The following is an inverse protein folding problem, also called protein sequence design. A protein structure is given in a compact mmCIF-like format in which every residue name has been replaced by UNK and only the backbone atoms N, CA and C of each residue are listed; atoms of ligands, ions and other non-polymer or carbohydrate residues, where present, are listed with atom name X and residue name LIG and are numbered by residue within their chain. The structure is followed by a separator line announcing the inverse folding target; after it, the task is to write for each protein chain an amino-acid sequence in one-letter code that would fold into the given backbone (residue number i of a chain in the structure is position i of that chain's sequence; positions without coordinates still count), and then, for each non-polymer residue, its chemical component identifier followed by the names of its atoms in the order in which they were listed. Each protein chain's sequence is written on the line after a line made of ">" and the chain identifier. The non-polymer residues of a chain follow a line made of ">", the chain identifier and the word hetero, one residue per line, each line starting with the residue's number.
data_IF_083450930653
#
_entry.id   IF_083450930653
#
_cell.length_a   1.000
_cell.length_b   1.000
_cell.length_c   1.000
_cell.angle_alpha   90.00
_cell.angle_beta   90.00
_cell.angle_gamma   90.00
#
_symmetry.space_group_name_H-M   'P 1'
#
loop_
_entity.id
_entity.type
_entity.pdbx_description
1 polymer ?
#
# COMPACT_ATOMS: atom_id res chain seq x y z
N UNK A 1 -1.49 -10.63 8.10
CA UNK A 1 -1.86 -9.56 9.25
C UNK A 1 -2.56 -8.61 9.33
N UNK A 2 -3.06 -8.69 9.67
CA UNK A 2 -4.21 -6.91 9.50
C UNK A 2 -3.15 -5.48 10.29
N UNK A 3 -2.75 -4.89 9.59
CA UNK A 3 -1.64 -3.44 9.79
C UNK A 3 -3.07 -2.22 10.31
N UNK A 4 -2.56 -0.82 11.09
CA UNK A 4 -3.55 -0.50 10.94
C UNK A 4 -3.10 0.71 9.69
N UNK A 5 -3.84 1.58 9.14
CA UNK A 5 -3.48 2.25 8.06
C UNK A 5 -2.73 3.31 8.39
N UNK A 6 -2.97 4.11 9.11
CA UNK A 6 -2.71 5.58 9.59
C UNK A 6 -2.32 5.56 11.08
N UNK A 7 -1.38 6.80 11.19
CA UNK A 7 -1.01 6.85 12.50
C UNK A 7 -1.11 8.48 13.17
N UNK A 8 -0.88 8.73 14.25
CA UNK A 8 -1.76 10.09 14.59
C UNK A 8 0.13 11.23 15.27
N UNK A 9 0.15 12.09 14.46
CA UNK A 9 1.33 12.54 14.50
C UNK A 9 0.74 14.10 15.21
N UNK A 10 1.31 13.81 16.23
CA UNK A 10 1.45 15.05 16.93
C UNK A 10 2.90 16.75 16.35
N UNK A 11 1.98 17.39 15.51
CA UNK A 11 2.70 18.28 14.92
C UNK A 11 3.09 19.59 15.57
N UNK A 12 4.08 20.47 15.75
CA UNK A 12 5.21 21.09 16.09
C UNK A 12 3.98 22.29 16.80
N UNK A 13 3.03 22.36 15.77
CA UNK A 13 2.34 23.74 16.60
C UNK A 13 0.75 22.93 17.44
N UNK A 14 1.10 21.89 17.74
CA UNK A 14 0.27 21.12 18.95
C UNK A 14 -0.76 20.28 18.26
N UNK A 15 -0.98 20.53 16.95
CA UNK A 15 -2.35 19.91 16.36
C UNK A 15 -1.93 18.49 15.90
N UNK A 16 -3.01 17.20 15.93
CA UNK A 16 -2.75 16.03 15.76
C UNK A 16 -3.31 15.76 14.37
N UNK A 17 -2.31 15.10 13.38
CA UNK A 17 -2.79 14.76 12.50
C UNK A 17 -2.69 13.22 11.83
N UNK A 18 -3.98 12.73 11.05
CA UNK A 18 -3.41 11.22 11.30
C UNK A 18 -3.07 11.47 9.86
N UNK A 19 -1.92 10.29 9.20
CA UNK A 19 -1.60 9.75 8.23
C UNK A 19 -0.92 8.58 8.17
N UNK A 20 -1.58 8.75 6.77
CA UNK A 20 -0.68 6.88 5.94
C UNK A 20 -0.09 6.50 6.68
N UNK A 21 0.63 5.45 6.79
CA UNK A 21 1.84 4.87 7.58
C UNK A 21 2.54 4.87 6.12
N UNK A 22 2.54 4.70 5.20
CA UNK A 22 3.39 4.67 4.18
C UNK A 22 3.85 6.26 3.52
N UNK A 23 2.90 7.30 3.86
CA UNK A 23 3.17 9.00 3.47
C UNK A 23 3.93 9.15 4.54
N UNK A 24 3.76 8.63 6.00
CA UNK A 24 4.48 8.96 7.39
C UNK A 24 5.73 8.48 7.14
N UNK A 25 6.00 6.94 6.45
CA UNK A 25 7.41 6.89 6.37
C UNK A 25 8.55 7.55 5.33
N UNK A 26 7.90 8.25 4.37
CA UNK A 26 8.52 8.95 3.24
C UNK A 26 9.40 10.03 3.98
N UNK A 27 8.35 10.97 4.95
CA UNK A 27 9.30 12.10 5.67
C UNK A 27 10.23 11.14 6.59
N UNK A 28 10.36 10.14 7.52
CA UNK A 28 11.09 9.32 8.17
C UNK A 28 12.21 8.88 7.30
N UNK A 29 12.55 8.25 6.48
CA UNK A 29 13.53 6.98 6.29
C UNK A 29 14.07 8.13 5.68
N UNK A 30 14.27 9.61 4.87
CA UNK A 30 15.69 9.59 4.16
C UNK A 30 16.14 10.98 5.10
N UNK A 31 15.40 11.06 6.95
CA UNK A 31 15.99 12.29 7.68
C UNK A 31 16.72 10.67 8.53
N UNK A 32 16.32 10.04 8.82
CA UNK A 32 16.70 9.07 10.06
C UNK A 32 18.02 8.46 9.58
N UNK A 33 17.82 7.78 8.20
CA UNK A 33 19.30 6.80 8.18
C UNK A 33 19.88 7.42 6.86
N UNK A 34 19.39 8.54 6.28
CA UNK A 34 20.10 9.74 5.26
C UNK A 34 19.85 9.01 3.98
N UNK A 35 19.21 9.61 2.69
CA UNK A 35 19.10 10.05 1.96
C UNK A 35 19.81 8.81 0.29
N UNK A 36 21.52 8.86 0.96
CA UNK A 36 22.81 8.26 0.44
C UNK A 36 22.78 6.89 0.86
N UNK A 37 21.78 6.48 2.15
CA UNK A 37 22.58 5.22 2.44
C UNK A 37 22.35 4.23 0.99
N UNK A 38 23.08 2.86 1.20
CA UNK A 38 22.70 1.81 0.52
C UNK A 38 20.68 1.71 0.48
N UNK A 39 20.78 1.07 -0.99
CA UNK A 39 19.25 0.34 -0.97
C UNK A 39 18.47 0.02 0.36
N UNK A 40 19.82 -1.71 0.49
CA UNK A 40 18.61 -3.05 0.98
C UNK A 40 19.10 -2.26 2.93
N UNK A 41 19.82 -0.98 3.35
CA UNK A 41 20.20 -0.09 4.08
C UNK A 41 18.42 0.49 4.43
N UNK A 42 18.10 1.12 3.65
CA UNK A 42 17.41 1.74 3.58
C UNK A 42 15.87 0.84 3.82
N UNK A 43 15.76 0.06 2.92
CA UNK A 43 14.86 -1.07 3.24
C UNK A 43 14.80 -1.39 4.76
N UNK A 44 15.73 -1.89 5.31
CA UNK A 44 15.47 -1.99 6.33
C UNK A 44 15.44 -0.84 7.70
N UNK A 45 15.30 0.21 7.37
CA UNK A 45 15.15 1.52 8.16
C UNK A 45 13.33 1.38 7.75
N UNK A 46 12.73 1.27 6.52
CA UNK A 46 11.64 1.54 6.11
C UNK A 46 10.48 0.73 7.37
N UNK A 47 11.51 -0.72 7.07
CA UNK A 47 10.92 -1.78 7.97
C UNK A 47 10.73 -1.53 10.07
N UNK A 48 11.64 -1.27 9.96
CA UNK A 48 12.18 -0.87 10.79
C UNK A 48 11.14 0.91 11.67
N UNK A 49 11.26 1.40 10.89
CA UNK A 49 10.33 2.54 11.05
C UNK A 49 9.02 2.36 11.08
N UNK A 50 8.63 1.53 10.27
CA UNK A 50 7.41 0.91 10.04
C UNK A 50 6.60 0.18 11.26
N UNK A 51 7.22 -0.79 12.00
CA UNK A 51 7.19 -1.69 12.80
C UNK A 51 7.12 -0.56 14.47
N UNK A 52 7.99 0.50 14.34
CA UNK A 52 7.92 1.19 15.30
C UNK A 52 7.03 2.22 15.47
N UNK A 53 6.45 2.88 14.35
CA UNK A 53 5.15 3.51 13.78
C UNK A 53 3.75 3.01 14.32
N UNK A 54 3.78 1.87 14.51
CA UNK A 54 2.44 0.77 14.35
C UNK A 54 2.25 0.56 15.76
N UNK A 55 3.77 0.75 16.68
CA UNK A 55 3.84 -0.18 17.92
C UNK A 55 3.75 1.31 19.17
N UNK A 56 4.58 2.28 18.57
CA UNK A 56 4.48 3.45 19.00
C UNK A 56 3.06 4.18 20.12
N UNK A 57 2.67 3.88 21.23
CA UNK A 57 2.13 5.21 21.89
C UNK A 57 2.46 6.62 22.56
N UNK A 58 3.15 7.06 22.35
CA UNK A 58 4.06 8.31 23.02
C UNK A 58 3.55 8.95 23.59
N UNK A 59 2.27 9.26 23.26
CA UNK A 59 1.37 10.80 23.34
C UNK A 59 -0.19 10.38 23.63
N UNK A 60 -0.28 9.65 24.95
CA UNK A 60 -1.70 9.05 24.92
C UNK A 60 -2.37 10.38 25.88
N UNK A 61 -1.88 11.56 26.46
CA UNK A 61 -2.58 12.34 26.91
C UNK A 61 -2.94 13.50 25.47
N UNK A 62 -2.20 13.50 24.33
CA UNK A 62 -2.36 13.84 23.33
C UNK A 62 -3.15 13.39 22.04
N UNK A 63 -3.51 12.21 22.89
CA UNK A 63 -4.30 10.87 22.12
C UNK A 63 -3.29 10.84 20.61
N UNK A 64 -2.12 10.48 20.49
CA UNK A 64 -1.21 10.91 19.58
C UNK A 64 -0.54 9.46 19.68
N UNK A 65 0.11 8.82 18.50
CA UNK A 65 0.68 7.81 18.72
C UNK A 65 2.48 8.59 18.48
N UNK A 66 2.62 9.05 17.68
CA UNK A 66 4.33 9.38 17.70
C UNK A 66 4.19 11.35 17.74
N UNK A 67 5.59 11.45 17.57
CA UNK A 67 5.44 12.91 17.76
C UNK A 67 6.88 13.66 15.87
N UNK A 68 6.76 14.37 15.63
CA UNK A 68 7.71 14.53 14.38
C UNK A 68 9.45 14.90 15.17
N UNK A 69 8.96 14.95 16.41
CA UNK A 69 10.83 15.21 16.73
C UNK A 69 11.61 13.65 17.42
N UNK A 70 12.91 14.21 17.51
CA UNK A 70 13.59 13.37 18.44
C UNK A 70 13.65 12.49 19.35
N UNK A 71 12.27 12.99 20.18
CA UNK A 71 11.51 12.16 21.10
C UNK A 71 10.92 11.13 20.24
N UNK A 72 10.83 10.90 18.68
CA UNK A 72 9.56 9.88 18.68
C UNK A 72 10.75 9.17 17.89
N UNK A 73 10.19 10.01 16.25
CA UNK A 73 11.40 10.05 14.71
C UNK A 73 11.22 11.38 14.09
N UNK A 74 12.26 11.49 13.69
CA UNK A 74 12.35 12.91 12.83
C UNK A 74 11.51 12.84 11.53
N UNK A 75 10.73 13.53 11.67
CA UNK A 75 9.66 13.57 10.27
C UNK A 75 10.08 15.26 9.66
N UNK A 76 10.13 15.16 8.51
CA UNK A 76 9.63 16.21 7.49
C UNK A 76 8.51 16.05 6.28
N UNK A 77 8.62 16.74 5.80
CA UNK A 77 7.39 16.82 4.50
C UNK A 77 8.37 16.51 3.12
N UNK A 78 9.50 16.41 3.32
CA UNK A 78 10.45 16.28 1.84
C UNK A 78 10.87 15.07 1.71
N UNK A 79 10.48 14.21 0.65
CA UNK A 79 10.69 13.09 -0.08
C UNK A 79 12.00 12.47 -0.84
N UNK A 80 12.28 11.75 -0.68
CA UNK A 80 13.68 11.54 -1.47
C UNK A 80 13.37 9.97 -3.01
N UNK A 81 13.32 10.07 -4.55
CA UNK A 81 12.97 9.22 -4.79
C UNK A 81 13.96 7.58 -4.19
N UNK A 82 14.73 7.64 -4.16
CA UNK A 82 16.16 6.42 -3.69
C UNK A 82 15.31 5.58 -2.17
N UNK A 83 14.92 6.53 -0.77
CA UNK A 83 14.01 6.04 0.02
C UNK A 83 12.74 5.67 -0.37
N UNK A 84 11.97 6.50 -1.39
CA UNK A 84 10.95 5.67 -1.48
C UNK A 84 10.36 4.73 -2.60
N UNK A 85 11.60 4.66 -3.61
CA UNK A 85 11.52 3.22 -4.30
C UNK A 85 11.87 1.89 -2.53
N UNK A 86 12.86 2.35 -1.45
CA UNK A 86 12.91 1.46 -0.51
C UNK A 86 11.56 1.14 0.11
N UNK A 87 11.06 2.31 0.10
CA UNK A 87 9.79 1.75 0.70
C UNK A 87 8.68 1.37 0.26
N UNK A 88 8.38 1.32 -0.99
CA UNK A 88 7.43 0.53 -1.90
C UNK A 88 8.05 -1.22 -2.04
N UNK A 89 9.39 -0.91 -2.35
CA UNK A 89 9.77 -2.18 -2.03
C UNK A 89 9.68 -3.09 -0.99
N UNK A 90 9.21 -2.86 0.09
CA UNK A 90 8.66 -3.11 1.35
C UNK A 90 7.49 -2.35 1.84
N UNK A 91 6.55 -2.10 1.16
CA UNK A 91 5.20 -1.79 1.51
C UNK A 91 4.70 -2.91 2.10
N UNK A 92 3.58 -2.68 3.86
CA UNK A 92 3.08 -3.58 4.09
C UNK A 92 4.15 -3.91 4.78
N UNK A 93 5.25 -4.66 4.51
CA UNK A 93 6.22 -5.75 5.61
C UNK A 93 6.56 -4.90 6.72
N UNK A 94 6.68 -6.37 7.86
CA UNK A 94 6.68 -6.35 8.97
C UNK A 94 7.66 -6.95 9.93
N UNK A 95 8.51 -6.52 11.17
CA UNK A 95 9.07 -7.49 11.77
C UNK A 95 8.35 -7.86 13.00
N UNK A 96 7.98 -9.10 13.13
CA UNK A 96 7.29 -9.93 13.80
C UNK A 96 8.30 -10.67 15.41
N UNK A 97 7.57 -10.86 16.45
CA UNK A 97 8.01 -11.63 17.31
C UNK A 97 6.99 -12.34 17.95
N UNK A 98 6.98 -13.65 17.94
CA UNK A 98 5.73 -14.11 18.36
C UNK A 98 3.99 -13.66 18.28
N UNK A 99 4.39 -13.14 16.46
CA UNK A 99 2.79 -13.36 16.10
C UNK A 99 2.38 -11.79 16.34
N UNK A 100 3.34 -11.08 16.94
CA UNK A 100 3.35 -9.47 17.05
C UNK A 100 3.89 -8.73 16.91
N UNK A 101 3.93 -7.46 16.20
CA UNK A 101 4.87 -6.45 15.23
C UNK A 101 5.74 -5.99 16.72
N UNK A 102 7.15 -6.25 16.03
CA UNK A 102 7.91 -5.62 17.32
C UNK A 102 8.12 -4.62 17.24
N UNK A 103 8.52 -3.72 18.70
CA UNK A 103 8.63 -2.56 18.82
C UNK A 103 9.95 -1.78 18.36
N UNK A 104 10.54 -2.37 17.16
CA UNK A 104 11.40 -1.81 16.35
C UNK A 104 12.50 -0.57 16.79
N UNK A 105 13.39 -0.18 17.63
CA UNK A 105 14.05 0.31 17.99
C UNK A 105 15.81 0.32 17.50
N UNK A 106 15.69 1.81 16.64
CA UNK A 106 17.08 1.68 16.28
C UNK A 106 17.91 3.37 16.59
N UNK A 107 19.06 3.49 16.22
CA UNK A 107 20.08 4.58 16.88
C UNK A 107 20.80 4.54 15.68
N UNK A 108 21.74 6.04 15.78
CA UNK A 108 22.71 6.17 15.06
C UNK A 108 23.90 5.00 14.76
N UNK A 109 24.63 5.03 16.16
CA UNK A 109 26.10 4.29 15.62
C UNK A 109 25.95 3.81 16.77
N UNK A 110 27.47 2.63 17.04
CA UNK A 110 27.24 2.00 17.96
C UNK A 110 29.17 2.23 18.30
N UNK A 111 29.35 1.71 18.95
CA UNK A 111 30.69 1.55 19.48
C UNK A 111 31.48 -0.04 19.07
N UNK A 112 31.01 -0.56 18.56
CA UNK A 112 31.22 -1.94 18.15
C UNK A 112 29.89 -3.11 18.07
N UNK A 113 29.39 -2.48 18.79
CA UNK A 113 28.30 -3.58 19.09
C UNK A 113 26.87 -2.89 19.82
N UNK A 114 25.95 -3.24 19.57
CA UNK A 114 24.58 -3.03 20.46
C UNK A 114 24.61 -3.55 21.25
N UNK A 115 23.64 -2.75 22.30
CA UNK A 115 23.17 -3.23 23.82
C UNK A 115 21.82 -3.84 24.17
N UNK A 116 21.42 -4.99 24.98
CA UNK A 116 20.51 -5.51 25.33
C UNK A 116 19.49 -4.09 25.79
N UNK A 117 18.87 -4.77 25.68
CA UNK A 117 17.06 -3.65 26.53
C UNK A 117 17.69 -3.20 27.91
N UNK A 118 17.88 -4.20 28.68
CA UNK A 118 18.28 -4.13 30.10
C UNK A 118 19.44 -3.50 30.18
N UNK A 119 20.63 -2.85 29.21
CA UNK A 119 21.53 -2.94 29.76
C UNK A 119 21.60 -1.48 29.95
N UNK A 120 20.22 -1.14 29.23
CA UNK A 120 20.00 0.41 28.86
C UNK A 120 18.78 1.47 29.87
N UNK A 121 17.95 0.16 30.61
CA UNK A 121 16.72 0.33 30.56
C UNK A 121 16.25 -1.03 31.31
N UNK A 122 16.86 -1.08 32.68
CA UNK A 122 16.61 -2.55 33.38
C UNK A 122 15.50 -2.78 33.81
N UNK A 123 14.54 -2.20 33.79
CA UNK A 123 13.06 -2.26 33.93
C UNK A 123 12.24 -3.29 32.17
N UNK A 124 12.90 -3.14 31.54
CA UNK A 124 12.32 -3.80 30.63
C UNK A 124 12.95 -5.26 30.46
N UNK A 125 12.27 -6.36 29.77
CA UNK A 125 12.96 -7.16 29.29
C UNK A 125 12.47 -7.45 28.07
N UNK A 126 12.93 -7.53 26.35
CA UNK A 126 12.34 -7.80 25.39
C UNK A 126 13.09 -8.71 24.53
N UNK A 127 12.98 -9.82 24.37
CA UNK A 127 13.54 -11.20 24.04
C UNK A 127 14.29 -10.85 22.83
N UNK A 128 13.66 -9.99 21.54
CA UNK A 128 14.21 -9.92 20.24
C UNK A 128 15.23 -8.33 20.25
N UNK A 129 15.65 -7.51 21.29
CA UNK A 129 16.23 -6.75 21.81
C UNK A 129 17.45 -6.95 22.47
N UNK A 130 18.14 -7.71 21.74
CA UNK A 130 19.64 -8.14 22.45
C UNK A 130 20.31 -7.81 21.89
N UNK A 131 22.13 -7.54 22.81
CA UNK A 131 23.01 -7.04 22.15
C UNK A 131 23.60 -8.02 21.13
N UNK A 132 24.15 -7.32 20.11
CA UNK A 132 24.95 -7.90 19.17
C UNK A 132 26.10 -7.20 18.87
N UNK A 133 27.09 -8.29 17.99
CA UNK A 133 28.35 -7.45 17.39
C UNK A 133 27.68 -6.44 16.30
N UNK A 134 28.39 -5.48 15.52
CA UNK A 134 28.37 -4.68 14.72
C UNK A 134 28.73 -4.53 13.77
N UNK A 135 29.30 -4.65 12.86
CA UNK A 135 30.20 -4.57 11.83
C UNK A 135 30.43 -3.66 11.26
N UNK A 136 30.02 -2.17 11.51
CA UNK A 136 30.60 -0.68 11.28
C UNK A 136 31.97 -0.79 11.74
N UNK A 137 32.48 0.64 11.19
CA UNK A 137 33.41 0.63 11.45
C UNK A 137 33.83 1.48 12.85
N UNK A 138 34.94 1.33 13.64
CA UNK A 138 34.91 1.42 15.11
C UNK A 138 34.45 3.49 15.35
N UNK A 139 33.71 3.51 15.86
CA UNK A 139 33.39 5.21 16.21
C UNK A 139 32.40 5.26 17.48
N UNK A 140 32.42 6.92 17.58
CA UNK A 140 31.83 6.94 18.74
C UNK A 140 30.35 6.70 18.92
N UNK A 141 29.55 6.20 20.11
CA UNK A 141 28.34 5.43 19.79
C UNK A 141 27.41 7.17 20.24
N UNK A 142 26.48 6.91 19.45
CA UNK A 142 25.53 8.24 19.08
C UNK A 142 24.45 7.63 18.99
N UNK A 143 23.47 7.92 19.93
CA UNK A 143 22.05 7.38 20.10
C UNK A 143 21.98 6.01 21.38
N UNK A 144 20.92 5.46 21.55
CA UNK A 144 20.80 5.00 22.95
C UNK A 144 21.45 3.40 22.85
N UNK A 145 21.58 3.09 21.57
CA UNK A 145 22.58 1.91 21.76
C UNK A 145 21.80 0.37 21.69
N UNK A 146 20.08 0.23 21.83
CA UNK A 146 19.52 -0.60 21.18
C UNK A 146 18.97 -1.26 20.19
N UNK A 147 18.85 -2.40 19.77
CA UNK A 147 18.37 -2.66 18.50
C UNK A 147 19.04 -2.39 17.13
N UNK A 148 18.55 -1.77 16.36
CA UNK A 148 19.06 -1.41 14.61
C UNK A 148 19.91 -0.19 14.84
N UNK A 149 21.65 -0.45 14.73
CA UNK A 149 22.67 0.16 14.15
C UNK A 149 22.34 1.30 13.08
N UNK A 150 22.13 2.25 12.65
CA UNK A 150 22.24 2.47 11.24
C UNK A 150 23.23 2.48 10.29
N UNK A 151 24.69 2.55 11.00
CA UNK A 151 25.80 3.08 10.49
C UNK A 151 26.69 1.23 10.28
N UNK A 152 25.68 0.23 11.18
CA UNK A 152 26.03 -1.13 10.77
C UNK A 152 24.97 -1.40 10.03
N UNK A 153 23.69 -1.26 9.73
CA UNK A 153 23.23 -1.63 8.25
C UNK A 153 23.62 -1.29 7.09
N UNK A 154 24.12 0.30 6.75
CA UNK A 154 24.61 0.82 5.64
C UNK A 154 26.45 -0.26 5.83
N UNK A 155 27.03 -1.08 6.54
CA UNK A 155 27.71 -1.36 6.65
C UNK A 155 27.48 -2.93 6.11
N UNK A 156 26.72 -3.50 6.53
CA UNK A 156 25.73 -4.74 6.12
C UNK A 156 25.78 -4.57 4.76
N UNK A 157 25.05 -3.55 4.49
CA UNK A 157 24.58 -3.58 3.08
C UNK A 157 25.52 -3.34 1.99
N UNK A 158 26.39 -2.68 1.84
CA UNK A 158 27.61 -2.23 1.31
C UNK A 158 28.83 -3.95 1.24
N UNK A 159 28.34 -4.61 2.19
CA UNK A 159 28.94 -5.78 1.60
C UNK A 159 27.86 -6.52 1.49
N UNK A 160 26.86 -6.37 0.60
CA UNK A 160 26.11 -6.99 -0.06
C UNK A 160 24.86 -8.24 0.45
N UNK A 161 24.52 -8.14 2.19
CA UNK A 161 23.70 -8.33 3.00
C UNK A 161 22.22 -7.35 2.45
N UNK A 162 21.32 -8.33 2.15
CA UNK A 162 19.91 -8.31 1.72
C UNK A 162 18.91 -6.98 3.25
N UNK A 163 17.93 -6.74 2.80
CA UNK A 163 17.19 -5.99 4.53
C UNK A 163 17.11 -6.43 5.04
N UNK A 164 16.51 -7.81 4.96
CA UNK A 164 16.29 -9.26 5.79
C UNK A 164 17.00 -9.79 6.59
N UNK A 165 18.29 -9.84 5.94
CA UNK A 165 19.93 -10.16 6.74
C UNK A 165 20.06 -9.08 8.17
N UNK A 166 19.72 -7.65 7.56
CA UNK A 166 19.96 -6.60 8.21
C UNK A 166 18.98 -7.05 9.93
N UNK A 167 17.81 -7.24 9.46
CA UNK A 167 16.91 -6.97 10.53
C UNK A 167 17.12 -8.27 11.02
N UNK A 168 17.22 -9.36 10.44
CA UNK A 168 17.15 -10.50 11.75
C UNK A 168 18.44 -10.71 12.41
N UNK A 169 19.92 -9.46 11.76
CA UNK A 169 20.91 -9.12 12.91
C UNK A 169 20.74 -8.77 13.97
N UNK A 170 19.91 -7.56 13.66
CA UNK A 170 20.01 -6.53 14.84
C UNK A 170 18.63 -6.61 15.51
N UNK A 171 17.66 -7.53 15.15
CA UNK A 171 16.35 -8.15 15.97
C UNK A 171 16.56 -9.84 16.15
N UNK A 172 16.71 -9.86 17.46
CA UNK A 172 16.92 -11.54 17.55
C UNK A 172 15.21 -12.20 17.25
N UNK A 173 15.32 -13.60 16.55
CA UNK A 173 14.67 -14.04 16.69
C UNK A 173 12.86 -13.66 15.91
N UNK A 174 13.59 -12.83 15.23
CA UNK A 174 11.95 -12.13 14.20
C UNK A 174 11.84 -12.92 13.02
N UNK A 175 10.41 -12.99 12.84
CA UNK A 175 10.13 -13.12 11.47
C UNK A 175 9.45 -12.14 10.60
N UNK A 176 9.80 -11.51 9.15
CA UNK A 176 9.73 -10.69 8.48
C UNK A 176 8.30 -11.34 7.58
N UNK A 177 7.00 -10.70 7.93
CA UNK A 177 4.93 -11.04 7.55
C UNK A 177 5.10 -10.13 6.58
N UNK A 178 4.31 -9.98 5.47
CA UNK A 178 3.78 -9.38 4.46
C UNK A 178 2.42 -9.12 5.14
N UNK A 179 2.54 -7.79 5.80
CA UNK A 179 1.29 -7.27 6.09
C UNK A 179 0.10 -6.48 5.18
N UNK A 180 -1.41 -6.96 5.67
CA UNK A 180 -2.69 -5.78 4.61
C UNK A 180 -2.69 -4.79 5.46
N UNK A 181 -2.60 -3.60 4.97
CA UNK A 181 -3.33 -2.37 5.87
C UNK A 181 -5.22 -2.86 5.88
N UNK A 182 -5.49 -1.81 6.84
CA UNK A 182 -6.79 -2.15 6.90
C UNK A 182 -7.48 -1.75 6.02
N UNK A 183 -8.30 -2.13 5.01
CA UNK A 183 -8.37 -1.43 4.12
C UNK A 183 -9.80 -0.30 4.86
N UNK A 184 -9.24 0.91 4.60
CA UNK A 184 -10.17 2.57 4.63
C UNK A 184 -11.05 1.75 3.61
N UNK A 185 -12.35 1.72 4.07
CA UNK A 185 -13.37 1.49 2.89
C UNK A 185 -14.22 2.98 3.21
N UNK A 186 -13.61 3.97 2.02
CA UNK A 186 -14.42 4.68 1.62
C UNK A 186 -15.32 4.39 0.33
N UNK A 187 -16.98 4.61 1.32
CA UNK A 187 -17.89 3.85 0.47
C UNK A 187 -18.78 5.00 -0.23
N UNK A 188 -18.23 5.30 -1.37
CA UNK A 188 -18.57 6.06 -2.67
C UNK A 188 -20.15 5.41 -3.08
N UNK A 189 -21.41 5.89 -3.03
CA UNK A 189 -22.87 5.34 -2.63
C UNK A 189 -23.36 6.46 -4.09
N UNK A 190 -23.00 5.86 -4.88
CA UNK A 190 -23.80 5.85 -6.10
C UNK A 190 -24.99 6.22 -5.86
N UNK A 191 -25.41 7.56 -6.61
CA UNK A 191 -27.11 7.37 -6.71
C UNK A 191 -27.79 7.71 -7.66
N UNK A 192 -27.89 6.45 -8.38
CA UNK A 192 -28.67 6.13 -9.27
C UNK A 192 -30.39 5.27 -9.28
N UNK A 193 -30.78 6.66 -9.36
CA UNK A 193 -32.03 6.13 -9.52
C UNK A 193 -33.80 6.91 -10.50
N UNK A 194 -33.86 5.88 -11.11
CA UNK A 194 -34.68 4.08 -10.73
C UNK A 194 -34.42 3.20 -11.93
N UNK A 195 -34.64 2.04 -11.35
CA UNK A 195 -35.81 1.26 -11.77
C UNK A 195 -36.54 0.89 -10.53
N UNK A 196 -37.86 0.80 -10.19
CA UNK A 196 -38.47 0.80 -9.30
C UNK A 196 -38.47 -0.21 -8.54
N UNK A 197 -38.29 -0.23 -7.13
CA UNK A 197 -38.02 -0.81 -5.97
C UNK A 197 -36.71 -1.40 -5.75
N UNK A 198 -35.76 -1.40 -4.73
CA UNK A 198 -35.07 -2.72 -4.29
C UNK A 198 -33.73 -2.55 -5.00
N UNK A 199 -32.69 -1.89 -5.23
CA UNK A 199 -31.33 -2.22 -5.55
C UNK A 199 -30.42 -0.90 -6.08
N UNK A 200 -29.68 0.20 -5.42
CA UNK A 200 -29.25 0.81 -5.56
C UNK A 200 -27.98 0.53 -6.00
N UNK A 201 -27.03 0.57 -6.69
CA UNK A 201 -25.69 0.43 -6.74
C UNK A 201 -24.67 1.38 -6.46
N UNK A 202 -23.47 0.50 -5.64
CA UNK A 202 -22.89 1.40 -4.55
C UNK A 202 -21.31 0.73 -5.29
N UNK A 203 -20.55 1.70 -5.06
CA UNK A 203 -18.97 1.44 -5.09
C UNK A 203 -18.18 1.84 -4.05
N UNK A 204 -17.43 0.96 -3.44
CA UNK A 204 -16.57 1.29 -2.46
C UNK A 204 -15.33 1.14 -2.78
N UNK A 205 -14.51 2.11 -2.22
CA UNK A 205 -12.97 2.71 -2.76
C UNK A 205 -12.15 1.11 -1.86
N UNK A 206 -11.85 0.19 -2.52
CA UNK A 206 -11.02 -0.95 -1.05
C UNK A 206 -9.32 -0.05 -1.26
N UNK A 207 -8.84 0.22 -1.65
CA UNK A 207 -7.01 1.02 -1.48
C UNK A 207 -7.74 2.55 -2.13
N UNK A 208 -6.51 3.12 -1.36
CA UNK A 208 -5.75 4.23 -1.74
C UNK A 208 -4.43 4.36 -1.94
N UNK A 209 -3.78 3.63 -1.41
CA UNK A 209 -2.86 4.33 -0.97
C UNK A 209 -1.70 3.87 -2.60
N UNK A 210 -1.80 2.54 -2.97
CA UNK A 210 -0.99 1.79 -3.86
C UNK A 210 -1.55 2.23 -5.47
N UNK A 211 -2.90 1.56 -5.88
CA UNK A 211 -3.48 1.86 -6.42
C UNK A 211 -4.93 2.03 -6.58
N UNK A 212 -6.27 3.22 -6.19
CA UNK A 212 -7.30 2.54 -6.04
C UNK A 212 -8.51 1.93 -6.48
N UNK A 213 -8.72 0.26 -6.19
CA UNK A 213 -9.26 -0.77 -6.56
C UNK A 213 -11.15 0.02 -6.11
N UNK A 214 -11.52 -0.16 -7.12
CA UNK A 214 -12.99 -0.43 -6.78
C UNK A 214 -14.08 -1.28 -6.53
N UNK A 215 -15.01 -1.51 -6.28
CA UNK A 215 -15.89 -2.83 -6.11
C UNK A 215 -17.00 -2.13 -6.49
N UNK A 216 -18.07 -2.61 -7.41
CA UNK A 216 -19.38 -2.71 -7.63
C UNK A 216 -20.61 -3.49 -6.89
N UNK A 217 -21.12 -3.14 -5.93
CA UNK A 217 -22.41 -3.65 -5.30
C UNK A 217 -23.60 -3.44 -6.68
N UNK A 218 -24.41 -4.30 -6.83
CA UNK A 218 -25.18 -4.55 -8.01
C UNK A 218 -24.57 -4.79 -9.34
N UNK A 219 -23.55 -4.90 -9.45
CA UNK A 219 -23.36 -4.89 -11.16
C UNK A 219 -23.35 -6.05 -11.86
N UNK A 220 -23.89 -7.03 -11.01
CA UNK A 220 -24.88 -8.19 -11.85
C UNK A 220 -25.66 -7.61 -12.77
N UNK A 221 -26.52 -6.43 -12.98
CA UNK A 221 -27.71 -5.80 -13.18
C UNK A 221 -27.37 -4.60 -14.23
N UNK A 222 -25.68 -4.72 -14.37
CA UNK A 222 -25.38 -4.01 -15.54
C UNK A 222 -25.20 -4.71 -17.26
N UNK A 223 -26.08 -3.89 -18.32
CA UNK A 223 -26.17 -4.53 -19.50
C UNK A 223 -24.78 -4.14 -19.89
N UNK A 224 -24.08 -4.61 -20.33
CA UNK A 224 -22.53 -4.58 -21.30
C UNK A 224 -22.67 -4.81 -22.96
N UNK A 225 -21.91 -3.90 -24.28
CA UNK A 225 -22.29 -4.13 -25.32
C UNK A 225 -20.57 -3.76 -25.23
N UNK A 226 -20.27 -5.10 -26.41
CA UNK A 226 -18.77 -5.13 -26.71
C UNK A 226 -19.15 -4.11 -28.02
N UNK A 227 -18.09 -3.08 -28.26
CA UNK A 227 -17.90 -2.37 -28.59
C UNK A 227 -16.58 -2.74 -29.91
N UNK A 228 -15.73 -2.92 -29.51
CA UNK A 228 -14.51 -3.02 -30.12
C UNK A 228 -13.41 -4.12 -29.72
N UNK A 229 -13.09 -5.24 -30.32
CA UNK A 229 -11.98 -6.32 -30.16
C UNK A 229 -10.61 -6.40 -31.24
N UNK A 230 -9.73 -5.95 -30.54
CA UNK A 230 -8.20 -5.39 -31.58
C UNK A 230 -7.60 -6.88 -30.87
N UNK A 231 -6.35 -7.07 -32.31
CA UNK A 231 -5.69 -8.05 -31.70
C UNK A 231 -3.99 -7.10 -32.28
N UNK A 232 -2.99 -7.65 -31.18
CA UNK A 232 -1.81 -6.89 -31.46
C UNK A 232 -0.74 -8.36 -31.30
N UNK A 233 0.27 -8.00 -31.99
CA UNK A 233 1.42 -8.74 -32.32
C UNK A 233 2.19 -8.14 -30.88
N UNK A 234 2.40 -9.46 -29.99
CA UNK A 234 3.08 -8.89 -28.51
C UNK A 234 4.48 -10.14 -28.44
N UNK A 235 5.66 -10.23 -27.53
CA UNK A 235 5.80 -10.62 -27.04
C UNK A 235 5.53 -11.43 -25.86
N UNK A 236 4.06 -10.91 -25.57
CA UNK A 236 3.68 -11.85 -24.33
C UNK A 236 1.94 -12.21 -24.59
N UNK A 237 1.50 -13.24 -24.41
CA UNK A 237 0.20 -13.40 -24.28
C UNK A 237 -0.99 -12.48 -23.04
N UNK A 238 -1.88 -11.96 -23.60
CA UNK A 238 -2.66 -11.05 -22.49
C UNK A 238 -4.03 -11.38 -23.22
N UNK A 239 -5.07 -11.06 -22.51
CA UNK A 239 -6.57 -10.52 -22.45
C UNK A 239 -6.47 -9.17 -21.80
N UNK A 240 -6.51 -8.03 -22.56
CA UNK A 240 -6.92 -6.83 -21.81
C UNK A 240 -8.46 -6.18 -21.93
N UNK A 241 -8.85 -5.71 -20.97
CA UNK A 241 -10.21 -4.80 -21.62
C UNK A 241 -10.27 -3.75 -20.96
N UNK A 242 -10.81 -2.55 -21.70
CA UNK A 242 -11.49 -1.36 -21.45
C UNK A 242 -12.85 -1.55 -20.75
N UNK A 243 -13.60 -1.22 -20.07
CA UNK A 243 -14.65 -1.05 -19.23
C UNK A 243 -14.54 0.40 -19.18
N UNK A 244 -16.21 0.76 -19.38
CA UNK A 244 -16.58 1.75 -19.33
C UNK A 244 -16.77 2.57 -17.78
N UNK A 245 -16.68 1.59 -17.32
CA UNK A 245 -16.51 2.04 -15.61
C UNK A 245 -15.67 0.96 -14.65
N UNK A 246 -15.10 1.44 -13.70
CA UNK A 246 -13.89 0.63 -12.93
C UNK A 246 -14.94 -0.43 -11.91
N UNK A 247 -14.85 -1.50 -11.38
CA UNK A 247 -14.99 -1.99 -9.70
C UNK A 247 -15.94 -2.87 -10.42
N UNK A 248 -16.20 -3.26 -11.85
CA UNK A 248 -17.00 -4.44 -12.05
C UNK A 248 -15.89 -5.60 -11.74
N UNK A 249 -16.66 -6.54 -11.32
CA UNK A 249 -16.00 -7.91 -11.31
C UNK A 249 -15.75 -8.45 -12.93
N UNK A 250 -14.69 -9.00 -12.75
CA UNK A 250 -14.42 -9.53 -14.34
C UNK A 250 -14.03 -10.92 -14.10
N UNK A 251 -14.17 -12.02 -14.55
CA UNK A 251 -13.59 -13.04 -14.63
C UNK A 251 -13.34 -14.00 -15.79
N UNK A 252 -12.52 -14.46 -16.19
CA UNK A 252 -12.12 -14.89 -17.44
C UNK A 252 -11.76 -16.68 -17.15
N UNK A 253 -13.06 -17.34 -17.92
CA UNK A 253 -13.25 -18.76 -17.80
C UNK A 253 -11.91 -19.27 -19.19
N UNK A 254 -10.66 -19.95 -18.96
CA UNK A 254 -9.97 -20.20 -19.64
C UNK A 254 -10.48 -22.38 -20.34
N UNK A 255 -10.01 -22.15 -21.68
CA UNK A 255 -10.01 -23.49 -22.70
C UNK A 255 -9.83 -24.35 -21.45
N UNK A 256 -9.01 -24.28 -20.63
CA UNK A 256 -8.23 -25.83 -19.92
C UNK A 256 -9.04 -25.73 -18.68
N UNK A 257 -10.04 -24.86 -18.33
CA UNK A 257 -10.45 -25.03 -16.90
C UNK A 257 -10.03 -23.87 -16.17
N UNK A 258 -9.42 -23.29 -16.37
CA UNK A 258 -8.70 -22.23 -15.19
C UNK A 258 -9.49 -20.90 -14.76
N UNK A 259 -9.96 -20.74 -14.04
CA UNK A 259 -10.90 -19.06 -14.06
C UNK A 259 -9.67 -18.12 -13.34
N UNK A 260 -9.73 -17.36 -14.20
CA UNK A 260 -9.09 -15.78 -13.62
C UNK A 260 -10.64 -14.73 -13.16
N UNK A 261 -10.29 -14.23 -12.05
CA UNK A 261 -10.92 -12.87 -11.10
C UNK A 261 -9.74 -11.87 -10.92
N UNK A 262 -10.69 -10.56 -11.51
CA UNK A 262 -9.97 -9.60 -11.18
C UNK A 262 -11.11 -8.58 -11.30
N UNK A 263 -11.21 -6.93 -10.40
CA UNK A 263 -11.88 -6.20 -10.90
C UNK A 263 -11.00 -4.97 -12.31
N UNK A 264 -12.27 -4.35 -12.65
CA UNK A 264 -11.54 -3.28 -13.78
C UNK A 264 -10.92 -2.53 -13.21
N UNK A 265 -10.42 -1.63 -13.77
CA UNK A 265 -9.33 -0.73 -13.11
C UNK A 265 -8.36 -1.10 -12.78
N UNK A 266 -7.88 -2.24 -12.02
CA UNK A 266 -6.29 -2.44 -12.02
C UNK A 266 -5.00 -2.17 -12.95
N UNK A 267 -5.65 -1.88 -14.58
CA UNK A 267 -4.97 -1.29 -15.12
C UNK A 267 -4.71 -0.24 -15.64
N UNK A 268 -4.48 0.81 -15.47
CA UNK A 268 -4.51 2.35 -15.83
C UNK A 268 -4.05 2.57 -17.05
N UNK A 269 -3.09 1.66 -17.73
CA UNK A 269 -2.86 1.72 -19.45
C UNK A 269 -4.16 1.12 -20.21
N UNK A 270 -5.09 0.51 -19.79
CA UNK A 270 -6.38 0.71 -20.36
C UNK A 270 -7.30 0.96 -19.80
N UNK A 271 -7.01 2.60 -19.66
CA UNK A 271 -7.98 3.71 -19.33
C UNK A 271 -8.73 3.38 -17.75
N UNK A 272 -10.01 3.62 -17.66
CA UNK A 272 -10.75 3.76 -16.36
C UNK A 272 -10.67 2.80 -15.89
N UNK A 273 -11.72 1.52 -16.85
CA UNK A 273 -12.11 0.42 -16.54
C UNK A 273 -10.99 -0.47 -16.96
N UNK A 274 -9.60 -0.19 -17.17
CA UNK A 274 -8.56 -0.77 -17.32
C UNK A 274 -8.66 -2.05 -16.70
N UNK A 275 -8.00 -3.29 -17.60
CA UNK A 275 -7.70 -4.21 -17.07
C UNK A 275 -6.62 -5.07 -18.12
N UNK A 276 -5.36 -5.94 -17.22
CA UNK A 276 -5.05 -6.78 -18.28
C UNK A 276 -4.83 -8.35 -17.38
N UNK A 277 -5.19 -9.66 -18.06
CA UNK A 277 -5.00 -10.94 -17.58
C UNK A 277 -3.98 -11.57 -18.76
N UNK A 278 -3.01 -12.48 -17.99
CA UNK A 278 -2.26 -12.97 -18.47
C UNK A 278 -2.91 -14.20 -19.18
N UNK A 279 -2.82 -14.25 -19.96
CA UNK A 279 -3.41 -15.90 -21.20
C UNK A 279 -2.64 -16.69 -21.67
N UNK A 280 -1.80 -17.90 -20.41
CA UNK A 280 -0.99 -18.82 -21.34
C UNK A 280 -0.77 -19.77 -22.40
N UNK A 281 -2.52 -19.91 -22.79
CA UNK A 281 -2.79 -20.56 -23.97
C UNK A 281 -3.15 -20.21 -25.16
N UNK A 282 -3.73 -20.21 -26.31
CA UNK A 282 -4.21 -19.88 -27.42
C UNK A 282 -5.54 -20.73 -26.98
N UNK A 283 -6.53 -19.82 -27.61
CA UNK A 283 -7.77 -20.78 -28.09
C UNK A 283 -9.03 -19.86 -27.60
N UNK A 284 -10.18 -20.12 -27.24
CA UNK A 284 -11.50 -19.31 -26.81
C UNK A 284 -11.50 -19.48 -25.58
N UNK A 285 -11.95 -18.30 -24.65
CA UNK A 285 -12.10 -17.80 -23.93
C UNK A 285 -13.42 -17.36 -23.36
N UNK A 286 -13.72 -17.24 -22.32
CA UNK A 286 -15.37 -16.93 -22.27
C UNK A 286 -14.76 -15.87 -21.04
N UNK A 287 -15.07 -14.88 -21.30
CA UNK A 287 -15.05 -13.36 -20.79
C UNK A 287 -16.07 -13.42 -19.96
N UNK A 288 -16.26 -13.23 -18.25
CA UNK A 288 -17.36 -12.98 -17.87
C UNK A 288 -17.25 -11.27 -17.30
N UNK A 289 -18.38 -10.34 -17.88
CA UNK A 289 -18.27 -9.17 -16.96
C UNK A 289 -19.50 -8.74 -16.26
N UNK A 290 -19.71 -8.44 -15.43
CA UNK A 290 -20.76 -8.54 -14.31
C UNK A 290 -21.90 -9.91 -14.55
N UNK A 291 -23.15 -10.01 -14.85
CA UNK A 291 -24.26 -10.71 -15.01
C UNK A 291 -23.55 -11.69 -16.51
N UNK A 292 -23.34 -10.80 -17.74
CA UNK A 292 -22.85 -11.41 -18.87
C UNK A 292 -21.44 -11.98 -19.34
N UNK A 293 -21.17 -13.06 -20.22
CA UNK A 293 -20.91 -13.80 -20.59
C UNK A 293 -20.18 -13.07 -22.42
N UNK A 294 -18.92 -12.92 -23.03
CA UNK A 294 -18.82 -12.51 -24.09
C UNK A 294 -17.40 -13.47 -24.50
N UNK A 295 -17.81 -14.30 -25.55
CA UNK A 295 -16.62 -15.47 -25.93
C UNK A 295 -15.66 -14.44 -26.87
N UNK A 296 -13.98 -14.59 -25.78
CA UNK A 296 -13.27 -13.88 -27.19
C UNK A 296 -12.41 -15.09 -27.77
N UNK A 297 -11.71 -14.92 -28.85
CA UNK A 297 -10.32 -15.39 -29.39
C UNK A 297 -9.47 -15.10 -29.02
N UNK A 298 -8.42 -15.85 -28.20
CA UNK A 298 -7.06 -15.23 -27.71
C UNK A 298 -6.08 -16.14 -28.39
N UNK A 299 -5.33 -15.30 -29.44
CA UNK A 299 -4.09 -15.63 -30.15
C UNK A 299 -3.01 -15.96 -29.31
N UNK A 300 -1.62 -15.63 -30.48
CA UNK A 300 -0.30 -15.34 -29.95
C UNK A 300 0.16 -13.63 -30.18
N UNK A 301 -0.22 -13.11 -29.03
CA UNK A 301 0.07 -11.91 -28.60
C UNK A 301 -1.43 -11.42 -27.91
N UNK A 302 -1.79 -9.79 -27.41
CA UNK A 302 -2.19 -9.02 -26.59
C UNK A 302 -4.23 -9.10 -27.27
N UNK A 303 -4.76 -9.85 -26.98
CA UNK A 303 -6.18 -9.46 -27.58
C UNK A 303 -6.54 -8.14 -26.55
N UNK A 304 -7.23 -6.68 -26.92
CA UNK A 304 -7.80 -5.95 -26.46
C UNK A 304 -9.40 -5.88 -26.47
N UNK A 305 -10.04 -5.72 -25.71
CA UNK A 305 -11.40 -5.81 -25.67
C UNK A 305 -11.62 -4.19 -25.40
N UNK A 306 -13.16 -3.18 -25.72
CA UNK A 306 -13.79 -2.36 -25.56
C UNK A 306 -15.36 -2.47 -25.22
N UNK A 307 -15.73 -2.54 -23.57
CA UNK A 307 -16.89 -2.89 -23.51
C UNK A 307 -17.63 -1.31 -23.03
N UNK A 308 -18.35 -1.10 -23.46
CA UNK A 308 -19.26 0.02 -22.71
C UNK A 308 -20.77 -0.76 -21.95
N UNK A 309 -20.77 -0.08 -21.37
CA UNK A 309 -22.18 -0.06 -20.55
C UNK A 309 -23.36 0.51 -21.34
N UNK A 310 -24.49 -0.24 -21.23
CA UNK A 310 -25.41 0.45 -22.08
C UNK A 310 -26.63 1.72 -22.14
N UNK A 311 -26.23 2.14 -20.57
CA UNK A 311 -26.92 3.68 -20.29
C UNK A 311 -25.88 4.46 -19.58
N UNK A 312 -25.68 5.83 -20.34
CA UNK A 312 -24.55 6.73 -19.67
C UNK A 312 -24.59 6.97 -18.51
N UNK A 313 -23.32 6.81 -17.48
CA UNK A 313 -23.07 6.63 -16.02
C UNK A 313 -23.54 7.98 -15.78
N UNK A 314 -24.74 8.53 -15.10
CA UNK A 314 -25.30 9.80 -14.23
C UNK A 314 -24.32 9.83 -12.99
N UNK A 315 -24.66 11.39 -12.40
CA UNK A 315 -23.83 11.42 -11.19
C UNK A 315 -23.54 10.46 -9.96
N UNK A 316 -22.45 10.41 -10.29
CA UNK A 316 -21.97 9.42 -8.79
C UNK A 316 -21.93 10.19 -7.42
N UNK A 317 -21.90 10.06 -6.43
CA UNK A 317 -21.84 11.01 -4.84
C UNK A 317 -20.73 10.04 -4.38
N UNK A 318 -19.80 10.33 -3.63
CA UNK A 318 -18.97 9.81 -2.89
C UNK A 318 -19.44 10.17 -1.73
N UNK A 319 -19.69 9.51 -0.68
CA UNK A 319 -19.73 8.79 0.98
C UNK A 319 -18.93 8.44 2.20
N UNK A 320 -17.75 9.10 2.33
CA UNK A 320 -16.67 8.78 3.26
C UNK A 320 -17.47 8.22 4.01
N UNK A 321 -16.75 7.16 4.98
CA UNK A 321 -16.52 7.27 6.30
C UNK A 321 -15.80 7.94 7.11
N UNK A 322 -16.00 8.92 8.46
CA UNK A 322 -14.86 9.91 8.82
C UNK A 322 -14.03 9.45 8.47
N UNK A 323 -13.42 10.33 7.62
CA UNK A 323 -12.26 10.86 7.30
C UNK A 323 -11.93 12.30 7.59
N UNK A 324 -10.40 12.24 7.83
CA UNK A 324 -10.00 13.55 8.45
C UNK A 324 -9.89 14.12 6.97
N UNK A 325 -10.34 15.83 7.03
CA UNK A 325 -10.01 16.49 5.48
C UNK A 325 -9.26 16.60 4.59
N UNK A 326 -8.01 16.09 5.24
CA UNK A 326 -6.68 15.76 4.69
C UNK A 326 -6.85 14.58 3.52
N UNK A 327 -7.04 13.57 4.19
CA UNK A 327 -7.18 12.35 3.33
C UNK A 327 -8.86 12.24 2.62
N UNK A 328 -9.80 13.47 2.94
CA UNK A 328 -10.42 13.09 2.41
C UNK A 328 -10.38 14.29 1.01
N UNK A 329 -9.70 14.99 0.79
CA UNK A 329 -9.20 15.70 -0.01
C UNK A 329 -8.15 15.09 -1.30
N UNK A 330 -7.19 14.31 -0.96
CA UNK A 330 -5.74 13.70 -1.38
C UNK A 330 -6.98 12.59 -2.20
N UNK A 331 -8.05 11.84 -1.82
CA UNK A 331 -8.86 10.53 -2.21
C UNK A 331 -9.53 11.47 -3.32
N UNK A 332 -10.60 12.93 -2.97
CA UNK A 332 -11.09 13.56 -4.37
C UNK A 332 -10.45 13.56 -4.98
N UNK A 333 -8.96 14.47 -4.93
CA UNK A 333 -7.99 14.86 -5.86
C UNK A 333 -7.54 13.44 -6.92
N UNK A 334 -7.24 12.19 -6.06
CA UNK A 334 -7.05 10.89 -7.08
C UNK A 334 -8.37 10.58 -7.89
N UNK A 335 -9.28 10.67 -7.25
CA UNK A 335 -10.41 10.67 -7.55
C UNK A 335 -11.36 11.64 -9.12
N UNK A 336 -10.85 12.63 -9.14
CA UNK A 336 -11.17 13.37 -9.79
C UNK A 336 -10.01 13.32 -10.75
N UNK A 337 -9.04 13.35 -10.84
CA UNK A 337 -7.78 13.00 -12.12
C UNK A 337 -7.94 11.47 -12.70
N UNK A 338 -8.46 10.40 -12.60
CA UNK A 338 -8.61 9.40 -12.42
C UNK A 338 -9.92 9.20 -13.09
N UNK A 339 -10.81 9.92 -13.00
CA UNK A 339 -12.85 10.01 -13.25
C UNK A 339 -13.02 11.23 -14.07
N UNK A 340 -11.90 12.36 -14.66
CA UNK A 340 -12.58 13.22 -15.14
C UNK A 340 -13.71 13.26 -16.15
N UNK A 341 -14.37 13.83 -15.51
CA UNK A 341 -15.82 13.48 -16.78
C UNK A 341 -16.96 12.84 -16.35
N UNK A 342 -16.81 11.40 -14.87
CA UNK A 342 -17.40 10.24 -14.92
C UNK A 342 -18.15 10.65 -13.32
N UNK A 343 -17.97 12.13 -12.77
CA UNK A 343 -17.96 12.29 -11.61
C UNK A 343 -18.37 13.76 -11.58
N UNK A 344 -19.38 13.96 -10.55
CA UNK A 344 -19.68 15.43 -10.20
C UNK A 344 -19.36 15.28 -8.68
N UNK A 345 -18.07 16.04 -8.26
CA UNK A 345 -17.83 15.96 -6.95
C UNK A 345 -19.46 16.56 -5.97
N UNK A 346 -19.72 15.57 -5.15
CA UNK A 346 -20.95 16.79 -3.94
C UNK A 346 -20.00 16.35 -2.87
N UNK A 347 -20.10 17.80 -2.33
CA UNK A 347 -19.70 18.36 -0.96
C UNK A 347 -19.98 16.78 0.18
N UNK A 348 -18.43 16.48 0.63
CA UNK A 348 -18.33 15.65 1.84
C UNK A 348 -19.27 16.17 3.27
N UNK A 349 -20.60 15.48 3.36
CA UNK A 349 -20.87 16.16 4.86
C UNK A 349 -20.91 15.17 6.23
#
# INVERSE_FOLDING_TARGET
>A
MNLKSSVRLLMPDGTVRAMPVETYLRGVVPHEIGAGAPLEAQKAQAVAARCYALTARRHPEADADLCTTTHCQVWTPATDPRSDAAIEATAGVVAVFQGRIIHALYFAACDGRTRSIEEVWPQYSVPYLRGVMCPAPQQPMRGHGVGMCQTGAMAMAAQGASYEAILRHFYTGIELVQGRYAAQSVRLVSRWLPVEEAGALRLALLDVMEQPTFALEGEETLAWRLLREERFTARRRALAAELSLPGVTVRLHAPDGRVFTTLSGTDAAYGVGGLEIATPRMGTYRLHVGGQQFPVQVGDGVTVLTLQHAQAPGQMRLVSSPLDEESAAEILATLEDRFAGLFTPLVVA
#
